data_IF_734791325548
#
_entry.id   IF_734791325548
#
_cell.length_a   1.000
_cell.length_b   1.000
_cell.length_c   1.000
_cell.angle_alpha   90.00
_cell.angle_beta   90.00
_cell.angle_gamma   90.00
#
_symmetry.space_group_name_H-M   'P 1'
#
loop_
_entity.id
_entity.type
_entity.pdbx_description
1 polymer ?
#
# COMPACT_ATOMS: atom_id res chain seq x y z
N UNK A 1 53.02 -35.74 -23.58
CA UNK A 1 52.42 -34.55 -22.99
C UNK A 1 51.85 -33.08 -23.98
N UNK A 2 52.27 -32.88 -24.99
CA UNK A 2 52.38 -31.20 -25.71
C UNK A 2 50.32 -31.67 -26.16
N UNK A 3 50.12 -32.51 -26.18
CA UNK A 3 48.79 -32.79 -27.06
C UNK A 3 47.41 -32.71 -26.05
N UNK A 4 47.61 -33.19 -25.08
CA UNK A 4 46.64 -32.66 -24.04
C UNK A 4 46.07 -31.41 -23.01
N UNK A 5 47.52 -30.34 -23.48
CA UNK A 5 47.59 -29.03 -23.45
C UNK A 5 46.53 -28.37 -24.44
N UNK A 6 46.48 -28.57 -25.47
CA UNK A 6 45.70 -27.80 -26.58
C UNK A 6 44.53 -28.17 -26.30
N UNK A 7 44.06 -29.12 -26.33
CA UNK A 7 42.82 -29.52 -25.87
C UNK A 7 41.77 -28.81 -24.67
N UNK A 8 42.77 -28.43 -23.18
CA UNK A 8 42.07 -27.63 -21.97
C UNK A 8 41.66 -26.32 -22.97
N UNK A 9 42.56 -26.05 -23.36
CA UNK A 9 42.72 -24.41 -23.83
C UNK A 9 41.67 -23.85 -24.68
N UNK A 10 41.35 -24.92 -25.19
CA UNK A 10 40.29 -24.96 -26.78
C UNK A 10 38.29 -25.29 -25.79
N UNK A 11 38.60 -26.12 -24.73
CA UNK A 11 37.02 -25.75 -24.31
C UNK A 11 37.32 -24.89 -23.14
N UNK A 12 37.95 -24.25 -22.75
CA UNK A 12 38.21 -22.48 -21.81
C UNK A 12 37.76 -21.73 -22.82
N UNK A 13 38.11 -21.79 -23.87
CA UNK A 13 37.42 -19.94 -24.96
C UNK A 13 35.94 -20.48 -25.47
N UNK A 14 35.74 -21.77 -25.15
CA UNK A 14 34.13 -21.73 -26.02
C UNK A 14 33.06 -21.36 -25.22
N UNK A 15 33.55 -21.24 -23.46
CA UNK A 15 32.91 -20.70 -22.39
C UNK A 15 32.55 -18.90 -22.04
N UNK A 16 33.67 -18.60 -22.55
CA UNK A 16 33.78 -17.31 -22.97
C UNK A 16 33.23 -16.03 -23.65
N UNK A 17 32.31 -16.65 -24.40
CA UNK A 17 31.52 -16.12 -25.37
C UNK A 17 30.30 -16.17 -24.92
N UNK A 18 30.16 -15.36 -23.52
CA UNK A 18 28.98 -15.53 -22.57
C UNK A 18 27.55 -14.67 -23.53
N UNK A 19 27.08 -15.41 -23.61
CA UNK A 19 25.19 -14.57 -23.93
C UNK A 19 25.80 -13.38 -23.60
N UNK A 20 25.98 -12.48 -24.39
CA UNK A 20 25.58 -11.43 -24.69
C UNK A 20 23.67 -11.04 -24.61
N UNK A 21 22.82 -11.35 -23.66
CA UNK A 21 21.67 -11.16 -23.36
C UNK A 21 21.32 -9.49 -24.05
N UNK A 22 20.87 -9.86 -25.38
CA UNK A 22 19.87 -8.77 -25.79
C UNK A 22 19.51 -8.13 -24.93
N UNK A 23 19.52 -7.25 -24.47
CA UNK A 23 18.35 -6.71 -23.77
C UNK A 23 17.76 -6.43 -24.84
N UNK A 24 16.29 -7.57 -25.17
CA UNK A 24 15.44 -7.18 -25.93
C UNK A 24 14.43 -6.44 -26.94
N UNK A 25 14.76 -5.76 -27.90
CA UNK A 25 14.69 -4.45 -28.90
C UNK A 25 13.62 -4.09 -28.47
N UNK A 26 13.35 -3.26 -27.34
CA UNK A 26 12.09 -2.63 -27.15
C UNK A 26 11.61 -1.93 -28.16
N UNK A 27 11.28 -1.93 -28.91
CA UNK A 27 10.27 -1.13 -29.65
C UNK A 27 9.92 0.27 -29.05
N UNK A 28 10.71 1.36 -30.15
CA UNK A 28 10.29 2.46 -29.70
C UNK A 28 8.71 3.15 -29.19
N UNK A 29 8.60 3.31 -27.86
CA UNK A 29 6.89 3.33 -27.68
C UNK A 29 6.72 4.87 -27.44
N UNK A 30 5.67 5.00 -28.45
CA UNK A 30 5.74 6.41 -28.37
C UNK A 30 5.23 7.05 -27.41
N UNK A 31 5.96 8.35 -27.09
CA UNK A 31 5.78 8.83 -25.85
C UNK A 31 4.44 8.77 -25.06
N UNK A 32 2.79 9.01 -25.84
CA UNK A 32 1.90 8.84 -25.37
C UNK A 32 1.13 7.43 -24.97
N UNK A 33 2.24 6.69 -25.94
CA UNK A 33 1.62 5.12 -25.29
C UNK A 33 2.50 4.42 -24.13
N UNK A 34 3.27 5.59 -23.72
CA UNK A 34 3.48 5.13 -22.18
C UNK A 34 2.16 5.52 -20.98
N UNK A 35 2.41 4.13 -20.23
CA UNK A 35 1.31 3.96 -19.13
C UNK A 35 1.55 5.19 -18.40
N UNK A 36 2.61 6.08 -17.95
CA UNK A 36 2.87 7.14 -17.34
C UNK A 36 2.21 8.68 -18.05
N UNK A 37 1.82 8.47 -19.54
CA UNK A 37 1.71 9.61 -20.32
C UNK A 37 0.19 9.48 -20.12
N UNK A 38 -0.31 7.65 -20.38
CA UNK A 38 -1.85 7.67 -20.55
C UNK A 38 -2.41 7.88 -18.81
N UNK A 39 -1.68 8.42 -18.20
CA UNK A 39 -1.65 8.96 -16.48
C UNK A 39 -2.54 10.17 -16.59
N UNK A 40 -3.75 10.42 -16.39
CA UNK A 40 -4.22 11.40 -15.79
C UNK A 40 -4.47 11.24 -14.64
N UNK A 41 -4.19 12.48 -13.36
CA UNK A 41 -3.89 12.14 -12.01
C UNK A 41 -5.73 12.64 -11.78
N UNK A 42 -6.32 11.30 -11.97
CA UNK A 42 -7.80 11.82 -11.27
C UNK A 42 -7.84 11.25 -9.89
N UNK A 43 -8.24 11.85 -9.04
CA UNK A 43 -7.64 12.30 -7.63
C UNK A 43 -9.18 11.65 -7.31
N UNK A 44 -9.83 10.92 -7.93
CA UNK A 44 -10.88 10.02 -7.74
C UNK A 44 -12.24 10.74 -7.14
N UNK A 45 -12.87 10.46 -6.62
CA UNK A 45 -14.00 10.69 -5.10
C UNK A 45 -13.78 10.48 -4.11
N UNK A 46 -12.38 10.68 -3.81
CA UNK A 46 -12.10 9.83 -2.45
C UNK A 46 -11.97 10.87 -1.19
N UNK A 47 -12.69 11.26 -0.17
CA UNK A 47 -13.22 12.11 0.74
C UNK A 47 -11.78 12.41 1.36
N UNK A 48 -11.66 13.84 2.17
CA UNK A 48 -10.54 13.81 2.90
C UNK A 48 -10.59 13.36 4.23
N UNK A 49 -9.62 12.59 4.93
CA UNK A 49 -8.73 12.36 6.15
C UNK A 49 -9.64 12.66 7.07
N UNK A 50 -9.75 13.96 7.24
CA UNK A 50 -10.34 14.36 8.48
C UNK A 50 -12.00 14.41 8.14
N UNK A 51 -12.46 13.95 7.14
CA UNK A 51 -13.86 13.86 6.79
C UNK A 51 -14.90 13.17 8.25
N UNK A 52 -16.12 14.01 8.27
CA UNK A 52 -16.68 12.79 9.65
C UNK A 52 -17.35 11.84 8.85
N UNK A 53 -17.60 11.40 7.80
CA UNK A 53 -17.61 10.18 7.44
C UNK A 53 -17.16 9.05 7.45
N UNK A 54 -15.25 9.34 7.30
CA UNK A 54 -14.53 8.73 7.27
C UNK A 54 -13.86 8.10 8.58
N UNK A 55 -13.94 9.06 9.47
CA UNK A 55 -14.00 8.83 10.56
C UNK A 55 -14.83 8.09 11.29
N UNK A 56 -16.03 8.12 11.15
CA UNK A 56 -17.28 7.40 11.62
C UNK A 56 -17.19 6.39 10.48
N UNK A 57 -16.53 5.73 9.64
CA UNK A 57 -16.67 4.61 9.35
C UNK A 57 -15.36 4.05 9.90
N UNK A 58 -14.14 4.44 10.61
CA UNK A 58 -12.99 3.59 11.41
C UNK A 58 -13.66 3.51 12.36
N UNK A 59 -14.43 4.49 13.23
CA UNK A 59 -14.99 4.37 14.49
C UNK A 59 -15.80 2.87 14.60
N UNK A 60 -17.33 2.74 13.67
CA UNK A 60 -17.78 1.71 13.47
C UNK A 60 -17.02 0.20 13.45
N UNK A 61 -16.09 0.24 12.33
CA UNK A 61 -15.34 -0.67 12.09
C UNK A 61 -14.25 -1.26 13.19
N UNK A 62 -13.85 -0.50 14.24
CA UNK A 62 -13.01 -0.41 15.27
C UNK A 62 -13.84 -1.07 16.04
N UNK A 63 -15.15 -0.35 16.97
CA UNK A 63 -15.98 -0.50 18.08
C UNK A 63 -16.60 -2.07 17.31
N UNK A 64 -17.15 -2.37 16.56
CA UNK A 64 -18.03 -3.60 15.69
C UNK A 64 -16.79 -4.55 16.25
N UNK A 65 -15.73 -4.57 15.97
CA UNK A 65 -14.67 -5.66 15.92
C UNK A 65 -14.57 -5.47 17.31
N UNK A 66 -13.51 -4.47 18.40
CA UNK A 66 -13.34 -4.85 19.61
C UNK A 66 -14.61 -5.47 20.54
N UNK A 67 -15.71 -5.12 20.37
CA UNK A 67 -16.63 -5.76 20.71
C UNK A 67 -16.94 -7.44 20.81
N UNK A 68 -16.93 -7.29 19.33
CA UNK A 68 -16.67 -8.66 19.14
C UNK A 68 -15.84 -9.87 19.73
N UNK A 69 -14.54 -9.60 19.57
CA UNK A 69 -13.44 -10.50 19.33
C UNK A 69 -12.30 -10.20 20.79
N UNK A 70 -12.42 -8.58 21.61
CA UNK A 70 -11.41 -8.35 22.14
C UNK A 70 -11.69 -7.67 23.57
N UNK A 71 -13.01 -6.96 23.11
CA UNK A 71 -13.41 -6.34 24.66
C UNK A 71 -14.43 -5.33 24.71
N UNK A 72 -14.38 -4.33 25.78
CA UNK A 72 -15.08 -2.93 25.73
C UNK A 72 -14.24 -1.93 25.17
N UNK A 73 -13.19 -1.99 24.13
CA UNK A 73 -12.69 -0.42 24.03
C UNK A 73 -13.74 0.14 22.93
N UNK A 74 -13.50 1.07 22.85
CA UNK A 74 -14.34 2.17 22.34
C UNK A 74 -13.72 3.37 21.68
N UNK A 75 -13.64 3.73 20.70
CA UNK A 75 -12.94 5.03 19.95
C UNK A 75 -14.15 6.06 20.54
N UNK A 76 -13.75 7.06 21.12
CA UNK A 76 -14.48 8.56 21.04
C UNK A 76 -14.34 9.59 20.30
N UNK A 77 -12.95 10.25 19.88
CA UNK A 77 -12.83 10.98 19.41
C UNK A 77 -11.10 11.16 18.57
N UNK A 78 -10.92 11.64 17.80
CA UNK A 78 -9.94 11.94 16.71
C UNK A 78 -8.99 13.45 16.94
N UNK A 79 -7.77 13.38 17.32
CA UNK A 79 -6.99 14.51 17.05
C UNK A 79 -5.80 14.17 16.04
N UNK A 80 -5.29 15.22 15.89
CA UNK A 80 -3.95 15.74 14.51
C UNK A 80 -3.80 14.47 13.52
N UNK A 81 -5.47 14.66 12.79
CA UNK A 81 -5.68 14.21 12.11
C UNK A 81 -4.99 14.75 10.43
N UNK A 82 -4.35 13.90 9.74
CA UNK A 82 -3.24 14.69 8.93
C UNK A 82 -3.14 13.23 7.25
N UNK A 83 -3.17 14.07 6.46
CA UNK A 83 -2.66 13.00 4.77
C UNK A 83 -1.00 13.02 5.13
N UNK A 84 -0.70 12.07 5.11
CA UNK A 84 1.04 11.75 5.22
C UNK A 84 1.49 10.99 3.46
N UNK A 85 0.28 10.35 2.49
CA UNK A 85 0.55 10.21 1.90
C UNK A 85 -0.88 10.07 0.82
N UNK A 86 -0.49 10.20 -1.03
CA UNK A 86 -1.48 9.95 -1.89
C UNK A 86 -1.20 9.30 -2.96
N UNK A 87 -1.64 7.85 -3.20
CA UNK A 87 -1.86 7.28 -4.51
C UNK A 87 -2.91 7.57 -5.35
N UNK A 88 -2.63 8.36 -6.47
CA UNK A 88 -3.26 8.54 -7.09
C UNK A 88 -4.19 7.21 -8.66
N UNK A 89 -4.89 7.59 -9.67
CA UNK A 89 -5.08 6.57 -10.49
C UNK A 89 -4.07 6.09 -10.66
N UNK A 90 -3.62 4.64 -11.25
CA UNK A 90 -2.79 4.33 -12.44
C UNK A 90 -2.99 3.15 -12.66
N UNK A 91 -2.28 2.43 -14.19
CA UNK A 91 -2.70 1.13 -14.16
C UNK A 91 -3.19 0.16 -13.58
N UNK A 92 -2.39 0.05 -12.66
CA UNK A 92 -3.07 -1.15 -11.62
C UNK A 92 -3.02 -0.48 -10.05
N UNK A 93 -3.37 0.53 -10.16
CA UNK A 93 -3.57 1.51 -8.96
C UNK A 93 -4.92 1.84 -8.79
N UNK A 94 -6.05 1.39 -7.51
CA UNK A 94 -6.81 2.01 -6.92
C UNK A 94 -6.42 3.70 -6.18
N UNK A 95 -7.22 4.44 -6.35
CA UNK A 95 -7.01 5.58 -5.66
C UNK A 95 -6.66 5.44 -4.35
N UNK A 96 -5.75 5.94 -3.44
CA UNK A 96 -5.58 5.69 -1.93
C UNK A 96 -4.94 7.03 -1.43
N UNK A 97 -5.70 7.39 -0.45
CA UNK A 97 -5.67 8.54 0.53
C UNK A 97 -5.33 7.76 1.86
N UNK A 98 -3.37 8.10 1.82
CA UNK A 98 -3.29 7.49 3.42
C UNK A 98 -2.89 8.51 4.54
N UNK A 99 -3.75 8.37 5.60
CA UNK A 99 -3.79 9.04 6.87
C UNK A 99 -3.62 8.74 8.11
N UNK A 100 -3.32 9.67 9.15
CA UNK A 100 -2.69 9.11 10.10
C UNK A 100 -3.37 10.44 11.25
N UNK A 101 -3.54 9.86 12.34
CA UNK A 101 -4.16 10.75 13.42
C UNK A 101 -3.94 9.84 14.78
N UNK A 102 -4.67 10.63 16.12
CA UNK A 102 -4.83 9.86 17.47
C UNK A 102 -6.02 10.14 17.15
N UNK A 103 -6.17 8.68 17.95
CA UNK A 103 -7.56 7.95 18.50
C UNK A 103 -7.99 8.39 19.94
N UNK A 104 -8.63 8.85 20.78
CA UNK A 104 -9.01 9.09 22.47
C UNK A 104 -9.84 7.49 22.41
N UNK A 105 -9.60 6.57 23.25
CA UNK A 105 -10.02 5.36 23.99
C UNK A 105 -11.27 5.22 25.15
N UNK A 106 -12.14 4.79 24.93
CA UNK A 106 -13.10 5.02 26.54
C UNK A 106 -12.43 4.88 27.58
N UNK A 107 -11.26 4.25 27.53
CA UNK A 107 -10.32 3.99 28.93
C UNK A 107 -9.31 4.99 29.47
N UNK A 108 -9.64 6.18 27.95
CA UNK A 108 -8.76 7.53 28.32
C UNK A 108 -7.26 7.75 28.04
N UNK A 109 -7.06 6.53 26.76
CA UNK A 109 -5.60 6.64 26.25
C UNK A 109 -5.85 6.64 24.96
N UNK A 110 -4.71 7.86 24.52
CA UNK A 110 -4.85 7.96 22.99
C UNK A 110 -3.73 6.77 22.36
N UNK A 111 -4.33 6.20 21.48
CA UNK A 111 -3.36 5.41 20.56
C UNK A 111 -3.45 5.99 19.06
N UNK A 112 -2.36 6.00 18.46
CA UNK A 112 -2.00 6.31 17.04
C UNK A 112 -2.66 5.33 16.19
N UNK A 113 -3.46 5.88 14.86
CA UNK A 113 -4.10 5.67 14.28
C UNK A 113 -3.56 5.72 12.77
N UNK A 114 -3.46 4.77 12.00
CA UNK A 114 -3.23 5.12 10.59
C UNK A 114 -4.20 4.49 9.90
N UNK A 115 -4.70 5.31 8.61
CA UNK A 115 -5.81 4.12 7.99
C UNK A 115 -5.58 5.01 6.38
N UNK A 116 -5.92 4.36 5.87
CA UNK A 116 -5.96 4.75 4.25
C UNK A 116 -7.43 4.76 3.38
N UNK A 117 -8.33 5.64 3.19
CA UNK A 117 -8.94 5.75 2.49
C UNK A 117 -8.98 5.24 0.60
N UNK A 118 -10.00 4.13 0.13
CA UNK A 118 -9.55 3.86 -0.96
C UNK A 118 -11.08 3.83 -1.83
N UNK A 119 -11.11 4.48 -2.95
CA UNK A 119 -11.88 3.84 -3.92
C UNK A 119 -12.51 2.77 -4.20
N UNK A 120 -13.65 2.44 -4.93
CA UNK A 120 -13.80 1.07 -4.89
C UNK A 120 -13.63 0.28 -4.14
N UNK A 121 -13.54 0.29 -2.79
CA UNK A 121 -14.11 -0.60 -1.79
C UNK A 121 -15.62 -1.19 -1.24
N UNK A 122 -15.95 0.19 -1.29
CA UNK A 122 -17.89 0.24 -0.73
C UNK A 122 -18.08 -1.06 -1.14
N UNK A 123 -20.07 -0.77 -1.22
CA UNK A 123 -20.59 -1.78 -1.75
C UNK A 123 -20.62 -1.80 -2.69
N UNK A 124 -20.19 -3.00 -3.68
CA UNK A 124 -20.38 -3.66 -4.88
C UNK A 124 -19.45 -2.83 -6.22
N UNK A 125 -17.91 -2.25 -4.98
CA UNK A 125 -17.29 -1.55 -5.76
C UNK A 125 -17.63 0.09 -6.17
N UNK A 126 -18.47 0.29 -5.95
CA UNK A 126 -19.41 1.82 -6.22
C UNK A 126 -18.94 3.03 -5.10
N UNK A 127 -18.37 2.69 -3.86
CA UNK A 127 -18.17 3.76 -3.09
C UNK A 127 -16.85 3.57 -2.26
N UNK A 128 -16.19 4.53 -1.59
CA UNK A 128 -15.38 4.22 -0.95
C UNK A 128 -15.29 3.64 0.01
N UNK A 129 -14.48 3.08 1.04
CA UNK A 129 -14.03 2.31 2.23
C UNK A 129 -13.24 2.46 2.97
N UNK A 130 -12.41 2.49 4.16
CA UNK A 130 -11.51 2.35 4.89
C UNK A 130 -11.00 0.98 5.33
N UNK A 131 -9.20 1.25 5.57
CA UNK A 131 -8.55 0.01 5.86
C UNK A 131 -7.73 0.83 7.17
N UNK A 132 -7.95 0.43 8.12
CA UNK A 132 -7.26 0.94 9.15
C UNK A 132 -6.50 0.71 10.40
N UNK A 133 -5.34 0.45 11.20
CA UNK A 133 -4.91 -0.23 12.19
C UNK A 133 -4.80 1.12 13.78
N UNK A 134 -4.75 0.66 14.72
CA UNK A 134 -4.54 0.87 15.70
C UNK A 134 -2.94 0.56 16.62
N UNK A 135 -2.42 1.24 16.51
CA UNK A 135 -1.14 1.17 17.38
C UNK A 135 -0.86 0.70 18.84
N UNK A 136 -0.68 -0.62 18.56
CA UNK A 136 -1.00 -1.70 19.85
C UNK A 136 -1.84 -2.22 20.12
N UNK A 137 -2.84 -2.26 18.77
CA UNK A 137 -4.17 -2.78 18.98
C UNK A 137 -4.37 -3.88 17.74
N UNK A 138 -3.62 -3.93 17.14
CA UNK A 138 -3.32 -4.79 16.01
C UNK A 138 -3.01 -6.26 16.16
N UNK A 139 -3.81 -7.00 16.94
CA UNK A 139 -3.28 -8.45 17.79
C UNK A 139 -3.74 -9.29 16.95
N UNK A 140 -4.19 -9.14 15.79
CA UNK A 140 -3.54 -10.35 14.69
C UNK A 140 -2.70 -10.19 13.56
N UNK A 141 -1.92 -8.93 14.13
CA UNK A 141 -0.69 -8.59 13.63
C UNK A 141 -0.70 -8.40 12.00
N UNK A 142 -2.28 -7.77 11.47
CA UNK A 142 -2.95 -7.66 10.08
C UNK A 142 -1.87 -6.77 9.35
N UNK A 143 -1.58 -5.84 10.35
CA UNK A 143 -0.43 -4.62 9.62
C UNK A 143 0.98 -4.18 10.23
N UNK A 144 1.62 -5.00 10.46
CA UNK A 144 2.46 -5.24 11.60
C UNK A 144 3.88 -4.79 11.01
N UNK A 145 4.99 -4.51 11.29
CA UNK A 145 4.82 -4.29 12.44
C UNK A 145 4.05 -2.69 12.98
N UNK A 146 3.71 -2.92 14.24
CA UNK A 146 3.02 -1.21 14.29
C UNK A 146 2.52 -0.53 13.55
N UNK A 147 1.74 -1.29 12.58
CA UNK A 147 0.58 -0.62 11.52
C UNK A 147 1.10 -0.23 10.54
N UNK A 148 2.86 -0.42 10.57
CA UNK A 148 3.47 -0.15 9.19
C UNK A 148 3.00 0.17 7.74
N UNK A 149 2.36 -1.31 7.60
CA UNK A 149 1.37 -1.71 6.48
C UNK A 149 0.35 -1.43 6.22
N UNK A 150 -0.39 -0.17 7.23
CA UNK A 150 -1.22 0.37 6.89
C UNK A 150 -0.99 1.74 6.25
N UNK A 151 0.33 2.17 6.07
CA UNK A 151 0.78 3.51 5.96
C UNK A 151 1.58 3.57 4.02
N UNK A 152 1.98 4.65 3.07
CA UNK A 152 2.38 4.80 2.05
C UNK A 152 3.45 4.27 1.86
#
# INVERSE_FOLDING_TARGET
>A
MRRALLRTALVSLVCLTGLAAEAGNRLPVHPSDRAEARFRPMYGNIPACDDPAVLGEVTSWFNSRESRFWGPLRALSYDRVAEIGFRPWGDDLIPRRFCSGRVLLNNGVYHRVDYSVREDLGLFGLTWNVNWCVSGLDRQRSYAPDCQMARP
#
